data_IF_763068422417
#
_entry.id   IF_763068422417
#
_cell.length_a   1.000
_cell.length_b   1.000
_cell.length_c   1.000
_cell.angle_alpha   90.00
_cell.angle_beta   90.00
_cell.angle_gamma   90.00
#
_symmetry.space_group_name_H-M   'P 1'
#
loop_
_entity.id
_entity.type
_entity.pdbx_description
1 polymer ?
#
# COMPACT_ATOMS: atom_id res chain seq x y z
N UNK A 1 -18.68 5.47 -13.96
CA UNK A 1 -17.18 5.93 -13.77
C UNK A 1 -16.24 4.74 -14.36
N UNK A 2 -15.06 5.55 -14.82
CA UNK A 2 -14.10 4.73 -15.66
C UNK A 2 -13.66 3.75 -14.43
N UNK A 3 -13.26 2.37 -15.53
CA UNK A 3 -12.64 1.48 -14.86
C UNK A 3 -11.40 1.64 -15.23
N UNK A 4 -10.06 1.00 -14.40
CA UNK A 4 -9.06 1.21 -14.69
C UNK A 4 -8.42 0.55 -15.83
N UNK A 5 -7.33 1.15 -16.39
CA UNK A 5 -7.14 1.41 -17.99
C UNK A 5 -6.80 -0.49 -17.97
N UNK A 6 -6.53 -1.10 -17.39
CA UNK A 6 -5.96 -2.67 -17.38
C UNK A 6 -6.91 -3.73 -17.20
N UNK A 7 -8.30 -3.24 -17.01
CA UNK A 7 -9.05 -3.82 -16.65
C UNK A 7 -9.79 -4.65 -18.43
N UNK A 8 -9.95 -5.43 -18.32
CA UNK A 8 -10.43 -5.88 -19.29
C UNK A 8 -10.89 -6.75 -19.44
N UNK A 9 -11.13 -8.41 -18.18
CA UNK A 9 -11.90 -9.42 -17.91
C UNK A 9 -12.62 -9.30 -17.14
N UNK A 10 -13.79 -10.08 -17.07
CA UNK A 10 -14.64 -10.25 -15.98
C UNK A 10 -14.35 -11.00 -14.66
N UNK A 11 -15.19 -10.47 -13.62
CA UNK A 11 -15.01 -11.09 -12.44
C UNK A 11 -14.57 -12.67 -12.44
N UNK A 12 -15.20 -13.45 -13.11
CA UNK A 12 -14.83 -14.59 -12.71
C UNK A 12 -13.37 -15.26 -13.39
N UNK A 13 -13.44 -14.28 -14.77
CA UNK A 13 -11.98 -14.97 -14.98
C UNK A 13 -10.61 -14.14 -14.78
N UNK A 14 -11.18 -13.13 -13.91
CA UNK A 14 -9.86 -12.16 -13.20
C UNK A 14 -9.26 -13.21 -12.08
N UNK A 15 -7.43 -12.86 -11.56
CA UNK A 15 -6.98 -13.29 -10.81
C UNK A 15 -6.86 -12.00 -10.23
N UNK A 16 -6.73 -10.64 -10.30
CA UNK A 16 -6.66 -9.39 -9.64
C UNK A 16 -8.16 -8.72 -9.28
N UNK A 17 -8.69 -8.83 -8.33
CA UNK A 17 -9.74 -7.81 -8.02
C UNK A 17 -9.21 -6.62 -7.73
N UNK A 18 -9.34 -5.38 -8.41
CA UNK A 18 -9.07 -4.10 -8.08
C UNK A 18 -10.29 -3.56 -7.18
N UNK A 19 -10.37 -2.55 -6.49
CA UNK A 19 -10.75 -1.85 -6.12
C UNK A 19 -10.93 -0.19 -5.28
N UNK A 20 -11.53 0.28 -5.15
CA UNK A 20 -11.70 1.50 -4.06
C UNK A 20 -12.14 1.31 -3.41
N UNK A 21 -11.84 2.04 -1.85
CA UNK A 21 -12.68 2.78 -0.53
C UNK A 21 -12.85 3.62 -0.45
N UNK A 22 -14.67 4.17 -0.70
CA UNK A 22 -14.70 5.32 -0.62
C UNK A 22 -15.57 5.40 0.94
N UNK A 23 -14.63 6.08 1.34
CA UNK A 23 -15.19 6.73 2.91
C UNK A 23 -14.79 7.84 3.49
N UNK A 24 -13.82 8.53 2.67
CA UNK A 24 -13.97 10.04 3.24
C UNK A 24 -14.19 10.66 1.85
N UNK A 25 -14.18 12.31 2.34
CA UNK A 25 -14.63 13.07 1.25
C UNK A 25 -13.60 13.33 0.36
N UNK A 26 -12.59 12.89 0.26
CA UNK A 26 -11.57 13.01 -0.67
C UNK A 26 -11.42 11.92 -1.41
N UNK A 27 -11.77 10.63 -0.96
CA UNK A 27 -11.07 9.25 -1.49
C UNK A 27 -12.15 9.34 -2.84
N UNK A 28 -12.91 9.67 -3.14
CA UNK A 28 -13.99 9.72 -4.37
C UNK A 28 -12.71 10.61 -5.55
N UNK A 29 -12.32 11.89 -5.04
CA UNK A 29 -11.51 12.23 -5.81
C UNK A 29 -10.00 11.19 -6.59
N UNK A 30 -9.63 10.93 -5.64
CA UNK A 30 -8.72 9.88 -5.54
C UNK A 30 -8.94 8.97 -6.68
N UNK A 31 -9.61 7.94 -6.56
CA UNK A 31 -9.80 7.11 -6.95
C UNK A 31 -10.74 7.45 -8.50
N UNK A 32 -11.52 8.33 -8.69
CA UNK A 32 -11.60 8.80 -10.16
C UNK A 32 -10.00 9.10 -11.21
N UNK A 33 -9.21 10.08 -10.25
CA UNK A 33 -8.08 10.59 -10.73
C UNK A 33 -6.85 9.62 -10.80
N UNK A 34 -7.29 9.24 -10.78
CA UNK A 34 -5.78 7.52 -10.65
C UNK A 34 -6.74 6.46 -11.72
N UNK A 35 -7.97 6.17 -11.82
CA UNK A 35 -8.55 5.55 -13.02
C UNK A 35 -8.42 6.37 -14.57
N UNK A 36 -8.53 7.79 -14.35
CA UNK A 36 -8.34 8.32 -15.97
C UNK A 36 -7.53 8.49 -16.03
N UNK A 37 -6.05 8.86 -15.04
CA UNK A 37 -4.60 8.79 -15.12
C UNK A 37 -4.12 7.20 -16.01
N UNK A 38 -4.68 6.15 -15.84
CA UNK A 38 -4.27 5.31 -16.08
C UNK A 38 -4.44 4.93 -17.23
N UNK A 39 -5.12 5.36 -18.36
CA UNK A 39 -5.07 5.26 -19.54
C UNK A 39 -4.36 6.27 -20.54
N UNK A 40 -3.27 7.47 -19.58
CA UNK A 40 -2.08 7.59 -20.19
C UNK A 40 -0.71 6.84 -19.98
N UNK A 41 -0.57 6.24 -19.38
CA UNK A 41 0.21 4.98 -18.83
C UNK A 41 0.12 3.36 -19.20
N UNK A 42 1.63 3.84 -20.26
CA UNK A 42 1.10 2.15 -21.03
C UNK A 42 1.36 1.24 -20.21
N UNK A 43 0.46 0.27 -20.66
CA UNK A 43 0.45 -1.34 -19.65
C UNK A 43 1.90 -2.24 -19.67
N UNK A 44 3.01 -1.68 -19.94
CA UNK A 44 4.52 -1.92 -19.56
C UNK A 44 5.24 -2.05 -18.41
N UNK A 45 5.87 -2.94 -17.88
CA UNK A 45 6.91 -2.55 -16.83
C UNK A 45 8.18 -1.98 -17.42
N UNK A 46 9.21 -2.07 -16.56
CA UNK A 46 10.45 -1.20 -16.91
C UNK A 46 11.16 -2.23 -18.05
N UNK A 47 10.89 -3.43 -18.19
CA UNK A 47 11.94 -4.25 -18.82
C UNK A 47 11.29 -4.55 -20.24
N UNK A 48 9.98 -3.88 -20.58
CA UNK A 48 8.96 -4.01 -21.50
C UNK A 48 8.08 -5.12 -21.88
N UNK A 49 7.74 -5.82 -20.52
CA UNK A 49 6.94 -6.85 -20.33
C UNK A 49 5.77 -6.16 -20.50
N UNK A 50 4.44 -7.21 -21.06
CA UNK A 50 2.90 -6.43 -21.22
C UNK A 50 2.29 -7.19 -20.22
N UNK A 51 1.98 -6.28 -19.31
CA UNK A 51 1.53 -6.97 -18.09
C UNK A 51 -0.19 -7.69 -18.85
N UNK A 52 -0.90 -7.14 -19.13
CA UNK A 52 -1.86 -7.82 -20.32
C UNK A 52 -2.06 -9.07 -20.33
N UNK A 53 -0.85 -9.67 -20.74
CA UNK A 53 0.03 -10.82 -20.60
C UNK A 53 -0.57 -11.79 -19.74
N UNK A 54 -0.01 -11.62 -18.29
CA UNK A 54 0.22 -12.20 -17.34
C UNK A 54 -0.85 -11.58 -16.16
N UNK A 55 -1.52 -10.36 -16.14
CA UNK A 55 -2.60 -10.01 -15.16
C UNK A 55 -4.28 -9.93 -15.74
N UNK A 56 -4.95 -10.57 -14.96
CA UNK A 56 -5.80 -10.60 -15.52
C UNK A 56 -7.19 -9.87 -14.28
N UNK A 57 -7.19 -8.89 -14.38
CA UNK A 57 -7.85 -7.67 -13.77
C UNK A 57 -8.97 -7.58 -13.93
N UNK A 58 -9.92 -6.99 -13.04
CA UNK A 58 -11.41 -6.90 -13.21
C UNK A 58 -11.29 -5.98 -12.10
N UNK A 59 -11.86 -4.54 -12.56
CA UNK A 59 -11.74 -3.12 -11.58
C UNK A 59 -13.30 -3.19 -10.79
N UNK A 60 -13.50 -4.00 -9.78
CA UNK A 60 -15.00 -4.31 -9.17
C UNK A 60 -15.74 -2.36 -8.91
N UNK A 61 -14.67 -1.31 -9.02
CA UNK A 61 -15.41 -0.08 -9.05
C UNK A 61 -14.90 0.59 -7.40
N UNK A 62 -15.90 1.39 -6.52
CA UNK A 62 -15.62 1.66 -5.62
C UNK A 62 -16.72 1.29 -4.01
N UNK A 63 -16.13 0.97 -2.89
CA UNK A 63 -16.97 0.83 -2.41
C UNK A 63 -17.58 1.65 -1.28
N UNK A 64 -18.52 1.89 -1.38
CA UNK A 64 -18.64 2.84 -0.50
C UNK A 64 -18.69 1.89 1.28
N UNK A 65 -18.50 2.29 2.04
CA UNK A 65 -18.02 1.42 3.17
C UNK A 65 -19.02 2.62 4.08
N UNK A 66 -19.53 1.81 5.03
CA UNK A 66 -20.11 2.27 6.49
C UNK A 66 -19.39 2.23 7.72
N UNK A 67 -18.64 1.33 7.65
CA UNK A 67 -18.26 0.59 8.66
C UNK A 67 -16.81 -0.21 8.19
N UNK A 68 -15.72 0.43 8.65
CA UNK A 68 -14.29 -0.24 8.31
C UNK A 68 -14.48 -1.56 8.33
N UNK A 69 -14.76 -2.36 8.91
CA UNK A 69 -14.98 -3.98 9.14
C UNK A 69 -15.36 -4.81 7.77
N UNK A 70 -16.04 -3.81 6.95
CA UNK A 70 -16.79 -4.17 5.88
C UNK A 70 -15.46 -5.06 4.84
N UNK A 71 -14.39 -3.55 4.94
CA UNK A 71 -13.04 -4.27 4.54
C UNK A 71 -12.76 -5.18 4.40
N UNK A 72 -12.51 -5.69 5.62
CA UNK A 72 -12.21 -7.15 6.06
C UNK A 72 -13.13 -8.43 5.44
N UNK A 73 -13.40 -8.12 5.60
CA UNK A 73 -15.39 -9.09 4.64
C UNK A 73 -14.67 -9.14 2.91
N UNK A 74 -14.76 -7.95 2.40
CA UNK A 74 -14.39 -7.65 1.08
C UNK A 74 -13.12 -8.92 1.00
N UNK A 75 -11.76 -8.68 1.45
CA UNK A 75 -10.70 -9.17 1.42
C UNK A 75 -10.71 -10.50 1.60
N UNK A 76 -11.39 -10.91 2.54
CA UNK A 76 -11.34 -12.61 2.87
C UNK A 76 -12.65 -13.56 1.31
N UNK A 77 -13.42 -12.89 0.94
CA UNK A 77 -14.69 -12.96 0.16
C UNK A 77 -13.46 -13.60 -1.19
N UNK A 78 -12.86 -12.37 -1.54
CA UNK A 78 -11.45 -12.36 -2.86
C UNK A 78 -10.90 -13.39 -3.04
N UNK A 79 -10.43 -13.62 -1.09
CA UNK A 79 -9.00 -14.76 -1.34
C UNK A 79 -9.50 -15.99 -0.91
N UNK A 80 -11.04 -16.45 -0.74
CA UNK A 80 -11.92 -17.26 -1.00
C UNK A 80 -11.59 -17.65 -2.37
N UNK A 81 -12.03 -16.88 -3.31
CA UNK A 81 -12.05 -17.73 -4.52
C UNK A 81 -10.40 -17.48 -5.23
N UNK A 82 -9.31 -17.91 -4.89
CA UNK A 82 -7.84 -17.81 -4.86
C UNK A 82 -7.72 -16.54 -5.81
N UNK A 83 -8.13 -15.52 -5.46
CA UNK A 83 -7.56 -13.80 -6.41
C UNK A 83 -6.94 -13.04 -5.40
N UNK A 84 -6.28 -12.70 -6.12
CA UNK A 84 -5.72 -11.36 -5.29
C UNK A 84 -6.55 -9.90 -5.02
N UNK A 85 -6.87 -9.66 -3.78
CA UNK A 85 -7.57 -8.13 -3.60
C UNK A 85 -6.45 -7.45 -4.04
N UNK A 86 -6.42 -6.50 -5.04
CA UNK A 86 -6.22 -4.98 -4.79
C UNK A 86 -6.63 -3.72 -4.29
N UNK A 87 -6.20 -3.10 -3.26
CA UNK A 87 -7.30 -2.04 -2.61
C UNK A 87 -6.19 -0.51 -3.12
N UNK A 88 -7.11 0.38 -3.23
CA UNK A 88 -7.01 1.98 -3.48
C UNK A 88 -7.94 2.52 -2.58
N UNK A 89 -6.64 3.49 -1.53
CA UNK A 89 -7.43 4.15 -0.31
C UNK A 89 -7.02 5.58 -0.63
N UNK A 90 -7.93 6.16 0.03
CA UNK A 90 -7.12 7.71 0.76
C UNK A 90 -6.15 7.93 1.85
N UNK A 91 -6.36 6.87 2.86
CA UNK A 91 -5.40 7.20 3.70
C UNK A 91 -4.85 5.81 4.23
N UNK A 92 -4.23 5.37 5.37
CA UNK A 92 -3.58 4.15 5.64
C UNK A 92 -4.66 2.96 6.89
N UNK A 93 -5.53 3.75 7.39
CA UNK A 93 -6.05 3.22 8.48
C UNK A 93 -7.20 1.69 7.46
N UNK A 94 -7.20 1.48 6.51
CA UNK A 94 -8.10 0.70 5.34
C UNK A 94 -6.92 -0.73 5.52
N UNK A 95 -5.84 -0.11 5.89
CA UNK A 95 -4.26 -1.64 5.52
C UNK A 95 -4.53 -2.29 7.04
N UNK A 96 -5.15 -1.69 8.08
CA UNK A 96 -5.30 -2.28 9.61
C UNK A 96 -6.61 -3.64 8.65
N UNK A 97 -7.42 -3.25 8.22
CA UNK A 97 -8.76 -3.92 8.28
C UNK A 97 -8.23 -4.61 6.74
N UNK A 98 -7.16 -4.89 5.55
CA UNK A 98 -7.10 -5.87 4.62
C UNK A 98 -6.26 -6.31 5.25
N UNK A 99 -5.58 -6.46 6.36
CA UNK A 99 -4.00 -7.21 7.21
C UNK A 99 -4.51 -8.15 8.36
N UNK A 100 -5.64 -7.56 8.96
CA UNK A 100 -5.94 -8.17 10.68
C UNK A 100 -6.35 -9.57 10.43
N UNK A 101 -6.71 -10.69 9.64
CA UNK A 101 -6.83 -11.50 9.16
C UNK A 101 -5.81 -12.48 8.53
N UNK A 102 -4.63 -11.50 8.39
CA UNK A 102 -3.45 -12.76 7.90
C UNK A 102 -3.11 -13.19 9.39
N UNK A 103 -2.18 -14.54 9.46
CA UNK A 103 -2.03 -15.16 10.43
C UNK A 103 -0.24 -15.76 9.90
N UNK A 104 -0.30 -16.13 8.84
CA UNK A 104 1.04 -17.09 8.18
C UNK A 104 2.03 -16.43 7.54
N UNK A 105 0.65 -15.34 6.70
CA UNK A 105 1.98 -14.56 5.49
C UNK A 105 2.40 -13.49 6.22
N UNK A 106 3.06 -12.50 5.09
CA UNK A 106 4.15 -11.69 5.52
C UNK A 106 3.94 -10.31 4.84
N UNK A 107 3.87 -9.43 6.03
CA UNK A 107 3.68 -7.86 5.01
C UNK A 107 4.75 -6.94 5.21
N UNK A 108 4.60 -6.75 3.68
CA UNK A 108 5.81 -5.76 3.36
C UNK A 108 4.92 -4.35 3.40
N UNK A 109 5.07 -3.33 4.53
CA UNK A 109 4.80 -2.00 3.97
C UNK A 109 5.88 -0.92 3.86
N UNK A 110 5.64 -0.28 2.52
CA UNK A 110 6.19 0.79 2.51
C UNK A 110 5.79 2.20 2.44
N UNK A 111 6.58 2.68 3.78
CA UNK A 111 6.16 4.29 4.27
C UNK A 111 7.08 4.70 4.49
N UNK A 112 7.55 6.21 4.56
CA UNK A 112 8.04 6.92 5.47
C UNK A 112 8.04 7.32 6.93
N UNK A 113 6.84 6.91 7.63
CA UNK A 113 6.37 6.92 8.88
C UNK A 113 6.24 5.50 9.31
N UNK A 114 6.36 5.28 10.47
CA UNK A 114 6.12 3.86 10.99
C UNK A 114 4.86 3.83 11.77
N UNK A 115 3.87 4.86 11.71
CA UNK A 115 2.68 4.99 11.57
C UNK A 115 1.89 3.68 13.34
N UNK A 116 2.88 3.48 14.43
CA UNK A 116 2.90 2.94 15.20
C UNK A 116 2.45 3.83 16.92
N UNK A 117 2.37 4.97 16.39
CA UNK A 117 1.99 5.75 17.90
C UNK A 117 0.77 5.27 18.59
N UNK A 118 0.86 5.37 19.90
CA UNK A 118 -0.15 5.05 20.67
C UNK A 118 -1.55 5.53 20.53
N UNK A 119 -0.95 6.77 20.39
CA UNK A 119 -2.13 7.71 20.46
C UNK A 119 -2.30 9.23 19.43
N UNK A 120 -2.94 9.06 18.47
CA UNK A 120 -2.74 10.10 17.62
C UNK A 120 -3.96 10.70 17.50
N UNK A 121 -3.51 12.23 17.30
CA UNK A 121 -4.93 13.53 16.69
C UNK A 121 -4.71 14.13 15.89
N UNK A 122 -4.85 14.14 14.40
CA UNK A 122 -4.25 15.01 13.74
C UNK A 122 -5.65 16.27 13.51
N UNK A 123 -5.29 17.31 14.06
CA UNK A 123 -6.55 17.97 13.66
C UNK A 123 -6.70 18.53 12.71
N UNK A 124 -5.50 18.86 11.88
CA UNK A 124 -5.81 19.04 10.42
C UNK A 124 -6.19 18.02 9.21
N UNK A 125 -6.08 16.98 9.77
CA UNK A 125 -6.70 15.73 8.88
C UNK A 125 -7.03 14.32 9.82
N UNK A 126 -8.80 14.55 10.12
CA UNK A 126 -9.50 13.78 10.95
C UNK A 126 -10.67 13.07 9.99
N UNK A 127 -10.03 12.94 8.69
CA UNK A 127 -10.59 12.06 7.93
C UNK A 127 -10.18 9.89 8.01
N UNK A 128 -9.11 10.09 7.95
CA UNK A 128 -8.46 8.44 8.43
C UNK A 128 -8.56 7.98 9.53
N UNK A 129 -9.76 8.05 10.02
CA UNK A 129 -10.71 7.64 11.41
C UNK A 129 -11.74 6.64 11.80
N UNK A 130 -11.53 5.30 12.12
CA UNK A 130 -12.78 4.69 12.92
C UNK A 130 -13.65 5.05 13.70
N UNK A 131 -14.56 5.76 13.09
CA UNK A 131 -15.45 6.47 14.21
C UNK A 131 -16.44 5.80 14.76
N UNK A 132 -16.06 4.41 14.63
CA UNK A 132 -16.74 3.38 15.06
C UNK A 132 -16.23 3.08 16.51
N UNK A 133 -14.90 3.30 16.71
CA UNK A 133 -14.05 3.39 17.33
C UNK A 133 -13.34 4.57 18.27
N UNK A 134 -12.70 4.30 19.28
CA UNK A 134 -11.21 5.54 19.57
C UNK A 134 -10.60 5.81 18.38
N UNK A 135 -10.98 6.88 17.87
CA UNK A 135 -10.53 7.92 17.08
C UNK A 135 -8.75 7.88 16.95
N UNK A 136 -8.53 7.92 18.38
CA UNK A 136 -6.88 8.75 18.72
C UNK A 136 -6.30 7.25 18.29
N UNK A 137 -6.83 5.93 18.73
CA UNK A 137 -6.25 4.43 18.91
C UNK A 137 -6.34 4.11 17.27
N UNK A 138 -7.10 4.54 16.55
CA UNK A 138 -7.53 3.73 15.07
C UNK A 138 -8.07 4.83 14.46
N UNK A 139 -6.80 5.04 13.30
CA UNK A 139 -6.75 6.14 12.76
C UNK A 139 -5.20 5.82 11.53
N UNK A 140 -4.79 6.30 10.92
CA UNK A 140 -3.60 6.51 9.56
C UNK A 140 -2.04 6.19 10.98
N UNK A 141 -2.13 7.13 11.60
CA UNK A 141 -0.84 6.92 12.27
C UNK A 141 -0.81 6.07 13.49
N UNK A 142 -1.52 5.30 13.83
CA UNK A 142 -1.79 4.14 14.30
C UNK A 142 -2.11 2.94 14.36
N UNK A 143 -1.90 2.59 12.69
CA UNK A 143 -2.65 1.42 12.14
C UNK A 143 -2.17 -0.38 12.67
N UNK A 144 -0.56 0.30 12.07
CA UNK A 144 0.32 -0.95 12.37
C UNK A 144 0.53 -1.14 13.68
N UNK A 145 0.82 -0.29 14.97
CA UNK A 145 0.51 -0.63 16.47
C UNK A 145 -0.77 -1.52 16.64
N UNK A 146 -1.50 -1.04 16.16
CA UNK A 146 -3.25 -1.79 16.05
C UNK A 146 -3.05 -3.37 15.93
N UNK A 147 -2.26 -3.61 14.48
CA UNK A 147 -2.16 -4.33 14.23
C UNK A 147 -1.47 -5.48 15.12
N UNK A 148 0.05 -5.16 15.15
CA UNK A 148 1.48 -5.83 16.08
C UNK A 148 0.85 -6.16 17.28
N UNK A 149 0.05 -5.28 18.12
CA UNK A 149 -0.71 -5.62 19.52
C UNK A 149 -1.91 -6.91 18.99
N UNK A 150 -2.62 -7.03 18.01
CA UNK A 150 -3.49 -8.45 18.27
C UNK A 150 -3.12 -9.37 16.98
N UNK A 151 -1.46 -9.68 16.41
CA UNK A 151 -1.75 -10.39 15.67
C UNK A 151 0.03 -10.98 16.08
N UNK A 152 0.33 -11.57 15.22
CA UNK A 152 2.03 -12.21 15.37
C UNK A 152 2.63 -12.43 13.85
N UNK A 153 2.00 -11.73 12.90
CA UNK A 153 2.35 -11.45 11.80
C UNK A 153 3.83 -10.86 11.42
N UNK A 154 4.27 -11.12 10.79
CA UNK A 154 5.59 -10.78 10.34
C UNK A 154 6.02 -9.30 9.53
N UNK A 155 6.01 -8.34 10.01
CA UNK A 155 6.30 -7.19 9.16
C UNK A 155 7.69 -6.92 8.68
N UNK A 156 7.75 -5.99 7.54
CA UNK A 156 8.82 -5.26 7.03
C UNK A 156 8.74 -4.17 6.81
N UNK A 157 9.07 -3.14 7.08
CA UNK A 157 9.08 -1.73 7.30
C UNK A 157 9.71 -1.23 5.99
N UNK A 158 9.72 -0.30 5.14
CA UNK A 158 10.76 -0.09 3.96
C UNK A 158 10.78 1.02 3.89
N UNK A 159 11.65 1.91 3.63
CA UNK A 159 11.75 3.56 3.60
C UNK A 159 11.54 4.47 4.80
N UNK A 160 11.45 3.53 6.37
CA UNK A 160 11.34 4.54 7.27
C UNK A 160 12.15 5.93 7.28
N UNK A 161 11.61 6.78 7.38
CA UNK A 161 12.42 8.20 8.13
C UNK A 161 11.96 9.27 8.99
N UNK A 162 10.46 8.94 9.06
CA UNK A 162 9.66 9.91 10.29
C UNK A 162 8.94 8.76 11.02
N UNK A 163 9.76 9.36 12.18
CA UNK A 163 9.45 8.57 13.50
C UNK A 163 9.60 9.03 14.87
N UNK A 164 9.17 8.76 16.08
CA UNK A 164 9.59 8.86 17.31
C UNK A 164 10.26 8.04 17.59
N UNK A 165 10.41 8.27 19.47
CA UNK A 165 11.64 6.69 20.32
C UNK A 165 10.79 5.78 20.55
N UNK A 166 9.12 6.30 20.84
CA UNK A 166 8.27 5.32 21.31
C UNK A 166 7.99 4.41 20.72
N UNK A 167 7.70 5.03 19.06
CA UNK A 167 7.42 4.01 18.03
C UNK A 167 8.71 3.13 17.78
N UNK A 168 9.92 3.71 17.74
CA UNK A 168 10.84 2.57 17.50
C UNK A 168 11.21 1.64 18.68
N UNK A 169 11.00 2.14 19.95
CA UNK A 169 10.65 1.42 20.86
C UNK A 169 10.19 -0.23 20.76
N UNK A 170 8.69 0.73 20.29
CA UNK A 170 7.73 -0.42 20.03
C UNK A 170 8.08 -1.90 19.16
N UNK A 171 8.40 -1.14 17.99
CA UNK A 171 8.73 -1.63 16.30
C UNK A 171 10.05 -3.02 17.23
N UNK A 172 11.09 -2.45 18.07
CA UNK A 172 11.98 -3.36 18.10
C UNK A 172 11.95 -4.78 19.10
N UNK A 173 10.86 -4.06 20.37
CA UNK A 173 9.90 -4.49 21.39
C UNK A 173 9.15 -6.00 20.53
N UNK A 174 8.26 -5.78 19.76
CA UNK A 174 7.45 -6.47 18.73
C UNK A 174 8.39 -7.43 18.14
N UNK A 175 9.88 -7.28 17.71
CA UNK A 175 10.54 -7.68 16.84
C UNK A 175 10.68 -7.54 15.12
N UNK A 176 9.84 -6.02 14.62
CA UNK A 176 9.60 -5.60 13.58
C UNK A 176 10.95 -5.58 12.77
N UNK A 177 11.22 -5.87 11.76
CA UNK A 177 12.37 -5.50 10.83
C UNK A 177 11.97 -4.45 9.74
N UNK A 178 13.20 -3.20 10.25
CA UNK A 178 12.63 -2.00 9.52
C UNK A 178 14.11 -1.71 8.47
N UNK A 179 14.18 -0.92 7.52
CA UNK A 179 15.21 -0.11 6.68
C UNK A 179 14.39 1.34 6.87
N UNK A 180 15.44 2.09 6.98
CA UNK A 180 15.32 3.62 6.74
C UNK A 180 15.81 3.67 5.40
N UNK A 181 15.25 4.72 4.77
CA UNK A 181 15.99 5.27 3.42
C UNK A 181 16.90 5.22 2.81
N UNK A 182 17.74 6.08 4.19
CA UNK A 182 19.44 5.98 4.00
C UNK A 182 19.80 4.74 4.62
N UNK A 183 19.70 4.00 4.75
CA UNK A 183 20.13 2.54 4.67
C UNK A 183 19.82 2.10 3.75
N UNK A 184 19.00 1.96 2.50
CA UNK A 184 18.18 1.98 1.38
C UNK A 184 19.31 1.93 0.61
N UNK A 185 19.73 3.61 0.48
CA UNK A 185 20.48 4.26 -0.50
C UNK A 185 21.95 3.73 -0.07
N UNK A 186 22.61 3.31 1.10
CA UNK A 186 24.20 3.30 1.46
C UNK A 186 24.54 1.78 1.39
N UNK A 187 23.17 0.86 1.70
CA UNK A 187 23.56 -0.53 1.64
C UNK A 187 22.85 -1.35 0.82
N UNK A 188 22.38 -0.62 -0.25
CA UNK A 188 21.29 -1.34 -1.24
C UNK A 188 21.17 -2.84 -1.62
N UNK A 189 22.31 -3.48 -1.52
CA UNK A 189 22.77 -4.58 -2.04
C UNK A 189 22.26 -6.07 -0.93
N UNK A 190 22.54 -5.13 0.69
CA UNK A 190 22.28 -6.24 1.56
C UNK A 190 21.13 -5.87 2.09
N UNK A 191 20.42 -4.75 1.85
CA UNK A 191 19.07 -4.36 2.15
C UNK A 191 17.98 -5.62 1.23
N UNK A 192 18.60 -5.41 -0.18
CA UNK A 192 17.94 -6.21 -1.31
C UNK A 192 18.21 -8.21 -0.69
N UNK A 193 18.66 -7.88 -0.28
CA UNK A 193 19.63 -9.85 -0.14
C UNK A 193 18.51 -9.63 1.24
N UNK A 194 18.16 -8.83 2.18
CA UNK A 194 17.49 -9.19 3.22
C UNK A 194 16.07 -9.53 3.43
N UNK A 195 15.49 -8.56 2.22
CA UNK A 195 14.00 -8.98 1.40
C UNK A 195 14.08 -9.85 0.81
N UNK A 196 14.87 -10.36 0.28
CA UNK A 196 14.58 -12.14 -0.63
C UNK A 196 14.84 -13.03 0.23
N UNK A 197 15.64 -12.74 1.37
CA UNK A 197 16.19 -13.71 2.81
C UNK A 197 13.87 -13.75 3.65
N UNK A 198 13.85 -12.69 4.05
CA UNK A 198 12.39 -12.49 4.44
C UNK A 198 11.46 -12.82 3.54
N UNK A 199 11.53 -12.53 2.24
CA UNK A 199 9.82 -13.12 1.43
C UNK A 199 9.95 -14.89 0.87
N UNK A 200 11.25 -15.41 0.94
CA UNK A 200 11.39 -16.39 0.64
C UNK A 200 10.15 -17.44 0.95
N UNK A 201 10.08 -18.39 -0.06
CA UNK A 201 9.00 -18.94 0.03
C UNK A 201 7.16 -18.89 0.94
N UNK A 202 7.10 -17.54 1.13
CA UNK A 202 6.32 -17.14 1.78
C UNK A 202 4.94 -16.50 0.91
N UNK A 203 3.85 -16.31 1.56
CA UNK A 203 3.11 -15.41 0.97
C UNK A 203 2.95 -14.41 1.38
N UNK A 204 2.90 -12.90 0.74
CA UNK A 204 3.27 -11.34 0.53
C UNK A 204 2.35 -10.96 0.68
N UNK A 205 1.63 -10.04 1.20
CA UNK A 205 0.54 -9.11 1.57
C UNK A 205 1.90 -7.54 1.28
N UNK A 206 1.84 -6.62 0.18
CA UNK A 206 1.99 -5.46 0.18
C UNK A 206 1.50 -4.04 0.70
N UNK A 207 1.83 -3.45 1.27
CA UNK A 207 0.96 -2.16 1.65
C UNK A 207 2.29 -0.98 1.18
N UNK A 208 1.62 -0.13 0.28
CA UNK A 208 2.24 0.86 -0.21
C UNK A 208 1.95 2.32 0.41
N UNK A 209 2.20 3.00 0.81
CA UNK A 209 1.76 4.39 1.03
C UNK A 209 3.04 5.27 0.16
N UNK A 210 2.28 5.98 -0.11
CA UNK A 210 2.80 6.36 -1.75
C UNK A 210 3.96 7.87 -1.01
N UNK A 211 3.60 8.39 -0.02
CA UNK A 211 4.82 9.29 0.84
C UNK A 211 6.14 8.49 1.16
N UNK A 212 6.52 7.08 0.72
CA UNK A 212 7.63 6.44 0.81
C UNK A 212 8.18 6.69 0.24
N UNK A 213 8.05 7.71 -1.68
CA UNK A 213 9.07 8.02 -2.34
C UNK A 213 9.35 9.42 -1.78
N UNK A 214 10.26 9.94 -2.86
CA UNK A 214 10.59 11.39 -2.66
C UNK A 214 9.66 12.26 -2.88
N UNK A 215 9.61 13.67 -1.93
CA UNK A 215 8.42 14.13 -2.54
C UNK A 215 9.45 14.91 -4.03
N UNK A 216 9.89 14.98 -4.85
CA UNK A 216 11.03 15.70 -5.84
C UNK A 216 10.16 14.42 -7.03
N UNK A 217 9.74 13.57 -6.77
CA UNK A 217 8.97 13.15 -7.58
C UNK A 217 7.42 12.50 -7.41
N UNK A 218 7.12 12.52 -6.13
CA UNK A 218 5.68 12.38 -5.44
C UNK A 218 5.87 12.98 -4.34
N UNK A 219 5.19 14.74 -4.86
CA UNK A 219 4.97 15.49 -4.11
C UNK A 219 3.56 15.69 -3.52
N UNK A 220 2.36 14.49 -3.92
CA UNK A 220 0.83 14.98 -3.85
C UNK A 220 0.56 13.88 -2.93
N UNK A 221 1.25 14.20 -1.44
CA UNK A 221 0.81 13.65 0.28
C UNK A 221 0.16 14.39 1.17
N UNK A 222 -0.03 13.78 2.27
CA UNK A 222 -0.11 15.08 3.17
C UNK A 222 1.04 15.59 3.97
N UNK A 223 1.57 14.39 3.87
CA UNK A 223 2.99 14.60 4.96
C UNK A 223 4.13 14.17 3.68
N UNK A 224 4.99 14.96 2.69
CA UNK A 224 5.70 15.07 2.17
C UNK A 224 6.86 14.91 2.58
N UNK A 225 8.12 13.72 3.21
CA UNK A 225 9.14 13.55 4.42
C UNK A 225 9.93 13.76 3.02
N UNK A 226 11.18 14.68 3.47
CA UNK A 226 12.48 14.22 2.84
C UNK A 226 13.12 13.38 2.32
N UNK A 227 13.79 12.62 1.64
CA UNK A 227 14.91 11.43 1.42
C UNK A 227 14.34 10.71 1.29
N UNK A 228 13.13 10.33 0.22
CA UNK A 228 12.84 9.42 0.41
C UNK A 228 13.08 8.26 -1.08
N UNK A 229 12.81 7.09 -1.01
CA UNK A 229 13.20 6.44 -2.32
C UNK A 229 12.73 6.99 -3.88
N UNK A 230 13.41 6.74 -4.49
CA UNK A 230 13.36 7.08 -5.80
C UNK A 230 12.55 5.11 -6.61
N UNK A 231 11.91 5.78 -7.95
CA UNK A 231 11.53 5.14 -8.70
C UNK A 231 11.93 3.71 -8.49
N UNK A 232 13.47 3.50 -9.06
CA UNK A 232 14.20 3.16 -9.21
C UNK A 232 14.61 1.93 -7.82
N UNK A 233 15.01 2.85 -6.74
CA UNK A 233 14.52 1.98 -5.89
C UNK A 233 13.68 1.43 -5.13
N UNK A 234 12.43 1.70 -5.58
CA UNK A 234 11.23 0.90 -5.27
C UNK A 234 10.74 -0.38 -6.70
N UNK A 235 11.80 -0.34 -7.47
CA UNK A 235 11.35 -1.37 -8.68
C UNK A 235 12.32 -2.62 -8.24
N UNK A 236 13.42 -1.89 -7.76
CA UNK A 236 14.96 -3.45 -7.45
C UNK A 236 14.23 -3.48 -5.82
N UNK A 237 13.59 -3.08 -4.79
CA UNK A 237 13.07 -3.74 -3.72
C UNK A 237 11.79 -4.65 -4.08
N UNK A 238 10.94 -4.27 -5.20
CA UNK A 238 10.13 -5.27 -5.44
C UNK A 238 10.60 -6.00 -6.52
N UNK A 239 11.43 -6.17 -6.89
CA UNK A 239 12.09 -7.31 -8.05
C UNK A 239 12.56 -8.31 -6.67
N UNK A 240 13.54 -7.77 -5.58
CA UNK A 240 13.99 -8.72 -4.12
C UNK A 240 13.00 -9.51 -4.25
N UNK A 241 11.45 -9.05 -4.57
CA UNK A 241 10.98 -10.07 -3.20
C UNK A 241 10.16 -11.75 -3.96
N UNK A 242 10.77 -12.63 -3.48
CA UNK A 242 10.88 -13.61 -3.89
C UNK A 242 9.44 -14.42 -3.82
N UNK A 243 8.21 -14.22 -2.45
CA UNK A 243 7.10 -14.46 -2.18
C UNK A 243 6.09 -14.21 -3.20
N UNK A 244 4.91 -15.12 -2.98
CA UNK A 244 3.87 -15.22 -3.54
C UNK A 244 3.04 -14.16 -3.62
N UNK A 245 2.82 -12.99 -3.99
CA UNK A 245 1.98 -11.84 -4.14
C UNK A 245 0.63 -12.28 -3.98
N UNK A 246 -0.35 -12.22 -2.48
CA UNK A 246 -1.92 -12.64 -1.89
C UNK A 246 -2.51 -11.17 -1.87
N UNK A 247 -1.93 -10.34 -2.08
CA UNK A 247 -2.56 -9.00 -1.96
C UNK A 247 -1.73 -7.88 -1.88
N UNK A 248 -2.56 -6.81 -2.20
CA UNK A 248 -1.63 -5.63 -1.94
C UNK A 248 -2.65 -3.99 -1.72
N UNK A 249 -2.22 -3.12 -1.01
CA UNK A 249 -2.94 -1.77 -1.22
C UNK A 249 -2.25 -0.74 -1.69
N UNK A 250 -2.64 0.33 -2.08
CA UNK A 250 -1.53 1.36 -2.85
C UNK A 250 -2.77 2.55 -1.73
N UNK A 251 -1.74 4.01 -0.86
CA UNK A 251 -2.55 4.39 -0.31
C UNK A 251 -1.64 6.12 0.07
N UNK A 252 -2.99 7.07 0.71
CA UNK A 252 -1.88 8.11 0.83
C UNK A 252 -1.24 9.22 -0.19
N UNK A 253 -2.05 8.93 -1.55
CA UNK A 253 -2.28 9.70 -2.66
C UNK A 253 -3.46 11.02 -2.15
N UNK A 254 -2.85 12.51 -2.69
CA UNK A 254 -3.66 13.75 -2.55
C UNK A 254 -3.23 14.40 -3.98
N UNK A 255 -4.81 13.77 -4.65
CA UNK A 255 -3.97 14.71 -6.28
C UNK A 255 -4.35 15.96 -6.02
N UNK A 256 -3.31 16.74 -7.02
CA UNK A 256 -3.27 18.19 -7.41
C UNK A 256 -3.82 18.24 -8.66
N UNK A 257 -4.32 19.20 -8.17
CA UNK A 257 -5.42 19.92 -9.75
C UNK A 257 -3.93 20.50 -10.84
N UNK A 258 -4.38 20.11 -12.27
CA UNK A 258 -3.55 19.94 -13.17
C UNK A 258 -1.98 19.86 -12.72
N UNK A 259 -1.66 18.47 -12.47
CA UNK A 259 -0.64 17.89 -12.27
C UNK A 259 -0.98 16.33 -12.16
N UNK A 260 -0.16 15.47 -13.37
CA UNK A 260 -0.32 14.09 -13.01
C UNK A 260 0.84 13.25 -12.81
N UNK A 261 2.15 13.84 -12.62
CA UNK A 261 2.87 13.90 -12.22
C UNK A 261 3.43 12.16 -11.12
N UNK A 262 2.66 12.65 -9.91
CA UNK A 262 2.11 11.75 -8.84
C UNK A 262 1.25 10.22 -9.36
N UNK A 263 0.20 11.14 -9.99
CA UNK A 263 -0.83 9.99 -10.32
C UNK A 263 0.02 8.94 -11.64
N UNK A 264 1.11 9.49 -12.56
CA UNK A 264 1.59 8.36 -13.23
C UNK A 264 2.88 7.71 -12.54
N UNK A 265 3.10 7.94 -11.37
CA UNK A 265 4.44 7.49 -10.70
C UNK A 265 3.41 6.18 -9.81
N UNK A 266 2.16 6.43 -9.19
CA UNK A 266 1.58 5.77 -8.28
C UNK A 266 1.04 4.75 -9.55
N UNK A 267 0.30 4.55 -10.28
CA UNK A 267 0.23 4.08 -11.30
C UNK A 267 1.08 3.05 -11.75
N UNK A 268 2.77 3.26 -12.16
CA UNK A 268 3.52 2.45 -12.80
C UNK A 268 3.79 1.72 -11.28
N UNK A 269 4.05 2.36 -10.08
CA UNK A 269 4.25 1.32 -8.68
C UNK A 269 2.75 0.30 -8.75
N UNK A 270 1.91 0.71 -9.12
CA UNK A 270 0.55 0.05 -8.93
C UNK A 270 0.70 -1.67 -10.48
N UNK A 271 1.01 -1.13 -11.28
CA UNK A 271 2.01 -2.35 -12.48
C UNK A 271 3.12 -3.09 -11.96
N UNK A 272 4.28 -2.00 -11.01
CA UNK A 272 5.18 -3.35 -10.59
C UNK A 272 4.96 -3.98 -10.00
N UNK A 273 3.92 -3.97 -8.94
CA UNK A 273 3.73 -4.84 -8.20
C UNK A 273 2.53 -5.93 -8.58
N UNK A 274 2.14 -5.34 -9.78
CA UNK A 274 1.02 -6.40 -10.28
C UNK A 274 1.71 -7.27 -11.54
N UNK A 275 2.98 -7.00 -11.85
CA UNK A 275 4.37 -7.70 -12.57
C UNK A 275 4.57 -9.36 -11.61
N UNK A 276 4.32 -8.82 -10.12
CA UNK A 276 4.28 -10.19 -9.29
C UNK A 276 3.23 -11.21 -9.22
N UNK A 277 2.53 -11.04 -9.76
CA UNK A 277 1.28 -11.97 -10.05
C UNK A 277 1.60 -12.88 -11.18
#
# INVERSE_FOLDING_TARGET
MKKFSISNFNEKEANVIFFGIDYTKDSRLLLEKIREASYFVEPFDIYGNNLLEKVRLFDAGDFKIKDCGEISQKFIEIRKENKIPFMLSRGHLPSFYATKNLKKEKLIVFDAHADCKNEYIDEIIVFDADKNKDEKKFNGSTWLRRLLENSKIEVLLIGLRSFDEEEISFLKDKGVKFFTSLEIIRKKVEVLNEIDRFTKDSEIYISLDLDVFDPSILSATDYPEPGGLTYFDFVDIIESIKGKLIGANVCCLKPIENNLVSEFLAIKSIFHILSKV
#
